data_IF_405054316566
#
_entry.id   IF_405054316566
#
_cell.length_a   1.000
_cell.length_b   1.000
_cell.length_c   1.000
_cell.angle_alpha   90.00
_cell.angle_beta   90.00
_cell.angle_gamma   90.00
#
_symmetry.space_group_name_H-M   'P 1'
#
loop_
_entity.id
_entity.type
_entity.pdbx_description
1 polymer ?
#
# COMPACT_ATOMS: atom_id res chain seq x y z
N UNK A 1 14.07 29.75 2.14
CA UNK A 1 13.21 28.53 1.30
C UNK A 1 13.30 28.60 -0.13
N UNK A 2 13.81 27.35 -0.58
CA UNK A 2 14.32 27.19 -2.15
C UNK A 2 12.72 27.44 -2.99
N UNK A 3 12.52 28.15 -4.26
CA UNK A 3 11.73 27.91 -5.28
C UNK A 3 11.40 26.89 -5.34
N UNK A 4 9.78 26.61 -5.63
CA UNK A 4 9.37 25.09 -6.12
C UNK A 4 9.79 25.14 -7.28
N UNK A 5 10.10 23.76 -7.92
CA UNK A 5 10.25 23.67 -9.71
C UNK A 5 8.86 23.61 -10.07
N UNK A 6 8.86 24.27 -11.38
CA UNK A 6 7.67 23.97 -12.23
C UNK A 6 7.76 23.06 -12.72
N UNK A 7 7.18 22.21 -12.95
CA UNK A 7 6.52 21.25 -13.88
C UNK A 7 5.76 21.25 -14.69
N UNK A 8 5.38 20.29 -15.78
CA UNK A 8 4.90 20.26 -17.20
C UNK A 8 4.18 18.86 -17.41
N UNK A 9 3.11 18.78 -17.71
CA UNK A 9 2.60 17.55 -17.97
C UNK A 9 2.77 17.33 -19.33
N UNK A 10 3.16 16.29 -19.94
CA UNK A 10 3.34 15.98 -20.90
C UNK A 10 2.37 15.34 -22.12
N UNK A 11 0.86 15.29 -21.48
CA UNK A 11 -0.35 15.08 -21.38
C UNK A 11 -0.90 16.23 -22.15
N UNK A 12 -1.33 17.16 -21.56
CA UNK A 12 -2.13 18.51 -21.53
C UNK A 12 -1.39 19.69 -21.47
N UNK A 13 -0.09 19.49 -21.30
CA UNK A 13 0.56 20.95 -21.33
C UNK A 13 0.39 21.93 -20.28
N UNK A 14 -0.42 21.44 -18.92
CA UNK A 14 -0.49 21.65 -17.79
C UNK A 14 0.54 22.07 -16.82
N UNK A 15 0.89 23.39 -16.79
CA UNK A 15 2.33 23.50 -15.66
C UNK A 15 1.66 23.45 -13.90
N UNK A 16 2.36 23.10 -13.48
CA UNK A 16 2.31 23.27 -12.09
C UNK A 16 3.43 23.33 -11.24
N UNK A 17 3.29 23.69 -9.94
CA UNK A 17 4.16 24.10 -8.96
C UNK A 17 4.49 22.27 -7.96
N UNK A 18 5.98 21.88 -8.07
CA UNK A 18 6.35 20.85 -7.38
C UNK A 18 7.46 21.07 -6.77
N UNK A 19 7.77 19.79 -6.06
CA UNK A 19 9.03 19.46 -5.29
C UNK A 19 9.45 18.38 -5.34
N UNK A 20 11.41 18.26 -5.79
CA UNK A 20 11.80 17.12 -5.83
C UNK A 20 12.35 17.14 -4.29
N UNK A 21 11.83 15.61 -4.03
CA UNK A 21 12.59 14.85 -2.54
C UNK A 21 13.61 13.92 -2.88
N UNK A 22 14.45 14.29 -2.24
CA UNK A 22 16.01 13.20 -2.06
C UNK A 22 15.24 12.55 -1.06
N UNK A 23 14.95 11.19 -0.97
CA UNK A 23 14.81 10.43 0.12
C UNK A 23 16.10 9.38 0.48
N UNK A 24 17.29 9.33 0.45
CA UNK A 24 18.09 9.24 1.36
C UNK A 24 19.23 10.06 2.05
N UNK A 25 18.29 11.44 1.57
CA UNK A 25 18.83 12.41 2.59
C UNK A 25 17.35 12.09 3.70
N UNK A 26 16.44 12.43 3.83
CA UNK A 26 15.14 12.28 5.15
C UNK A 26 15.16 10.94 5.34
N UNK A 27 15.60 9.84 4.87
CA UNK A 27 15.29 8.67 5.26
C UNK A 27 14.10 7.86 5.40
N UNK A 28 13.58 8.05 4.56
CA UNK A 28 12.20 8.16 4.16
C UNK A 28 12.17 6.83 2.78
N UNK A 29 11.20 6.17 2.85
CA UNK A 29 10.67 5.12 1.67
C UNK A 29 9.36 5.97 0.89
N UNK A 30 9.36 5.54 -0.39
CA UNK A 30 7.83 6.93 -1.12
C UNK A 30 7.11 5.46 -1.57
N UNK A 31 5.50 6.08 -1.75
CA UNK A 31 5.03 5.38 -3.13
C UNK A 31 4.04 6.60 -3.31
N UNK A 32 3.26 6.88 -4.75
CA UNK A 32 2.24 7.25 -5.50
C UNK A 32 0.70 7.05 -5.04
N UNK A 33 0.02 7.79 -4.86
CA UNK A 33 -1.31 6.95 -5.00
C UNK A 33 -1.56 6.51 -6.45
N UNK A 34 -2.21 5.50 -6.87
CA UNK A 34 -2.57 5.23 -7.88
C UNK A 34 -3.69 6.08 -8.94
N UNK A 35 -4.56 6.46 -8.03
CA UNK A 35 -5.91 7.40 -8.65
C UNK A 35 -5.10 8.73 -8.57
N UNK A 36 -4.48 9.40 -7.63
CA UNK A 36 -4.52 10.89 -7.69
C UNK A 36 -3.29 11.19 -7.93
N UNK A 37 -1.89 10.59 -7.66
CA UNK A 37 -0.84 10.42 -8.01
C UNK A 37 -0.22 11.58 -6.35
N UNK A 38 -0.97 11.59 -5.66
CA UNK A 38 -0.27 11.86 -3.89
C UNK A 38 1.17 10.99 -3.73
N UNK A 39 1.68 11.79 -3.71
CA UNK A 39 3.15 11.41 -2.90
C UNK A 39 2.95 11.12 -1.33
N UNK A 40 2.92 9.40 -1.06
CA UNK A 40 3.20 9.09 0.54
C UNK A 40 4.65 8.70 0.57
N UNK A 41 4.80 9.09 1.81
CA UNK A 41 6.36 8.88 2.12
C UNK A 41 6.08 8.01 4.04
N UNK A 42 6.62 7.10 4.33
CA UNK A 42 7.16 6.52 5.45
C UNK A 42 8.44 6.96 6.07
N UNK A 43 9.21 7.34 6.65
CA UNK A 43 9.68 7.51 7.69
C UNK A 43 11.27 5.90 8.60
N UNK A 44 12.18 6.10 8.29
CA UNK A 44 12.84 4.93 8.09
C UNK A 44 12.86 4.97 9.89
N UNK A 45 12.79 6.38 10.62
CA UNK A 45 12.71 6.54 12.44
C UNK A 45 11.45 6.13 12.59
N UNK A 46 10.72 5.30 12.38
CA UNK A 46 9.14 5.56 13.09
C UNK A 46 9.54 4.04 13.69
N UNK A 47 8.96 3.98 14.76
CA UNK A 47 9.07 2.74 15.88
C UNK A 47 7.54 1.55 15.97
N UNK A 48 7.29 1.57 14.90
CA UNK A 48 6.09 1.36 14.68
C UNK A 48 6.17 0.68 13.12
N UNK A 49 6.84 0.34 12.73
CA UNK A 49 7.11 -0.29 11.18
C UNK A 49 6.74 -1.69 11.51
N UNK A 50 5.70 -2.17 10.74
CA UNK A 50 5.22 -3.54 10.93
C UNK A 50 6.66 -4.57 10.29
N UNK A 51 6.83 -5.85 10.25
CA UNK A 51 7.83 -6.54 10.99
C UNK A 51 7.71 -7.38 9.26
N UNK A 52 6.67 -7.69 8.72
CA UNK A 52 6.28 -7.96 7.70
C UNK A 52 6.11 -6.94 6.83
N UNK A 53 6.19 -5.95 6.61
CA UNK A 53 6.48 -4.93 5.86
C UNK A 53 8.04 -4.91 4.91
N UNK A 54 8.88 -5.91 5.64
CA UNK A 54 10.17 -6.22 5.11
C UNK A 54 10.50 -4.26 4.40
N UNK A 55 10.76 -3.67 5.35
CA UNK A 55 10.49 -2.22 4.88
C UNK A 55 12.18 -1.50 4.16
N UNK A 56 12.41 -1.03 3.34
CA UNK A 56 13.64 -0.83 2.53
C UNK A 56 13.74 0.75 2.37
N UNK A 57 14.65 1.97 2.55
CA UNK A 57 14.22 2.99 2.85
C UNK A 57 14.95 3.36 1.40
N UNK A 58 14.75 4.84 1.02
CA UNK A 58 15.41 5.49 0.25
C UNK A 58 15.11 5.77 -0.98
N UNK A 59 13.96 4.11 -1.18
CA UNK A 59 13.81 3.98 -3.06
C UNK A 59 11.69 4.03 -2.85
N UNK A 60 11.42 3.68 -3.22
CA UNK A 60 9.81 3.17 -3.79
C UNK A 60 9.46 2.06 -2.46
N UNK A 61 8.30 2.53 -1.82
CA UNK A 61 7.91 1.13 -0.34
C UNK A 61 8.31 -0.07 -1.26
N UNK A 62 8.41 -1.43 -0.30
CA UNK A 62 7.94 -2.99 -0.84
C UNK A 62 6.77 -2.85 -1.80
N UNK A 63 6.60 -4.01 -2.05
CA UNK A 63 5.59 -4.84 -2.51
C UNK A 63 4.55 -5.19 -1.34
N UNK A 64 5.42 -6.22 -0.27
CA UNK A 64 5.06 -6.37 0.71
C UNK A 64 4.26 -5.14 1.90
N UNK A 65 4.70 -4.00 1.58
CA UNK A 65 4.96 -2.70 2.17
C UNK A 65 3.29 -2.11 1.72
N UNK A 66 3.40 -2.20 0.60
CA UNK A 66 1.58 -1.53 -0.12
C UNK A 66 0.75 -2.06 0.64
N UNK A 67 0.44 -3.47 0.59
CA UNK A 67 -0.73 -4.20 1.62
C UNK A 67 -1.18 -3.83 3.02
N UNK A 68 -0.34 -3.22 3.85
CA UNK A 68 0.15 -2.79 4.90
C UNK A 68 -0.23 -1.20 4.66
N UNK A 69 -0.02 -0.51 3.93
CA UNK A 69 -0.53 1.03 4.11
C UNK A 69 -1.95 1.34 4.03
N UNK A 70 -2.45 1.84 5.05
CA UNK A 70 -3.22 3.12 4.92
C UNK A 70 -3.82 3.58 3.82
N UNK A 71 -5.46 3.84 2.70
CA UNK A 71 -5.32 4.22 1.78
C UNK A 71 -5.26 5.85 1.74
N UNK A 72 -4.99 6.79 0.50
CA UNK A 72 -4.80 7.70 0.58
C UNK A 72 -6.16 8.43 1.08
N UNK A 73 -6.17 9.72 1.22
CA UNK A 73 -7.49 10.31 1.40
C UNK A 73 -8.06 10.22 0.68
N UNK A 74 -8.03 10.38 -0.92
CA UNK A 74 -9.02 10.45 -2.24
C UNK A 74 -9.49 9.10 -2.27
N UNK A 75 -9.48 7.69 -1.36
CA UNK A 75 -9.67 6.82 -1.49
C UNK A 75 -8.96 5.40 -2.35
N UNK A 76 -7.75 6.01 -3.29
CA UNK A 76 -7.06 5.04 -4.10
C UNK A 76 -5.83 4.55 -3.18
N UNK A 77 -5.53 3.53 -3.29
CA UNK A 77 -4.22 2.83 -2.98
C UNK A 77 -2.70 3.42 -3.52
N UNK A 78 -1.95 3.48 -2.23
CA UNK A 78 -0.51 4.03 -2.58
C UNK A 78 0.15 2.65 -3.14
N UNK A 79 0.81 2.46 -4.28
CA UNK A 79 1.96 1.59 -5.03
C UNK A 79 3.27 1.83 -5.34
N UNK A 80 4.03 1.03 -5.12
CA UNK A 80 5.47 1.27 -5.95
C UNK A 80 5.91 1.39 -6.98
N UNK A 81 5.09 1.46 -7.78
CA UNK A 81 5.28 1.37 -9.62
C UNK A 81 4.11 2.03 -9.81
N UNK A 82 3.32 2.68 -9.45
CA UNK A 82 2.65 4.25 -9.36
C UNK A 82 3.29 5.65 -10.18
N UNK A 83 3.17 6.39 -10.69
CA UNK A 83 3.88 7.62 -11.05
C UNK A 83 3.02 8.95 -10.50
N UNK A 84 3.51 9.73 -10.09
CA UNK A 84 2.92 11.32 -9.51
C UNK A 84 1.92 11.43 -10.98
N UNK A 85 0.66 12.02 -11.21
CA UNK A 85 -0.16 12.45 -11.58
C UNK A 85 -0.20 13.67 -12.13
N UNK A 86 -0.61 14.22 -12.89
CA UNK A 86 -0.68 15.34 -13.17
C UNK A 86 -2.24 16.43 -12.48
N UNK A 87 -2.18 17.32 -11.56
CA UNK A 87 -3.43 17.95 -10.89
C UNK A 87 -4.59 17.87 -12.12
N UNK A 88 -3.89 18.72 -13.40
CA UNK A 88 -5.15 18.81 -14.46
C UNK A 88 -5.70 17.78 -15.06
N UNK A 89 -5.23 17.28 -15.73
CA UNK A 89 -5.88 16.11 -15.89
C UNK A 89 -5.89 14.33 -15.45
N UNK A 90 -5.06 14.64 -14.49
CA UNK A 90 -4.90 13.01 -13.56
C UNK A 90 -3.90 12.40 -14.45
N UNK A 91 -3.46 12.56 -15.63
CA UNK A 91 -2.05 11.50 -16.68
C UNK A 91 -1.39 11.75 -15.45
N UNK A 92 -0.50 9.82 -15.75
CA UNK A 92 0.61 9.71 -15.22
C UNK A 92 1.58 10.26 -16.12
N UNK A 93 2.65 11.04 -15.08
CA UNK A 93 3.77 11.26 -15.67
C UNK A 93 5.15 11.05 -15.85
N UNK A 94 5.55 11.45 -17.37
CA UNK A 94 6.82 10.63 -17.83
C UNK A 94 7.52 11.02 -17.10
N UNK A 95 8.30 9.99 -16.28
CA UNK A 95 9.80 10.04 -15.89
C UNK A 95 10.78 10.78 -16.79
N UNK A 96 10.53 10.36 -17.91
CA UNK A 96 11.41 10.47 -18.86
C UNK A 96 11.18 12.03 -19.28
N UNK A 97 9.98 12.07 -19.64
CA UNK A 97 10.00 13.71 -19.96
C UNK A 97 10.05 14.98 -19.13
N UNK A 98 10.07 14.34 -17.17
CA UNK A 98 10.22 15.36 -16.49
C UNK A 98 11.95 16.09 -16.50
N UNK A 99 12.59 14.63 -17.10
CA UNK A 99 14.07 15.36 -17.16
C UNK A 99 14.11 16.60 -17.91
N UNK A 100 13.51 16.80 -18.76
CA UNK A 100 13.74 18.30 -19.63
C UNK A 100 13.54 19.63 -18.70
N UNK A 101 12.26 19.58 -17.69
CA UNK A 101 11.82 20.44 -16.80
C UNK A 101 12.48 20.40 -15.59
N UNK A 102 13.02 19.05 -15.11
CA UNK A 102 13.98 19.34 -14.00
C UNK A 102 15.24 19.89 -14.23
N UNK A 103 16.03 19.08 -15.20
CA UNK A 103 17.34 19.53 -15.09
C UNK A 103 17.40 20.79 -15.54
N UNK A 104 16.09 21.55 -16.28
CA UNK A 104 16.34 22.53 -16.59
C UNK A 104 16.70 23.73 -15.03
N UNK A 105 16.10 23.71 -14.27
CA UNK A 105 15.55 24.22 -12.88
C UNK A 105 17.04 23.77 -11.84
N UNK A 106 17.32 22.75 -11.64
CA UNK A 106 18.30 21.83 -10.69
C UNK A 106 20.09 22.81 -10.80
N UNK A 107 20.11 23.65 -9.87
CA UNK A 107 21.55 23.89 -10.09
C UNK A 107 22.51 23.05 -9.92
N UNK A 108 22.35 21.39 -9.17
CA UNK A 108 23.00 20.60 -9.32
C UNK A 108 23.33 20.32 -10.79
N UNK A 109 23.06 20.32 -12.12
CA UNK A 109 22.71 19.90 -13.35
C UNK A 109 23.97 20.93 -13.81
N UNK A 110 24.17 21.66 -13.64
CA UNK A 110 25.57 22.82 -14.58
C UNK A 110 26.52 21.83 -13.44
N UNK A 111 26.33 21.11 -12.21
CA UNK A 111 27.47 20.35 -11.87
C UNK A 111 27.69 18.99 -12.39
N UNK A 112 26.95 18.44 -13.04
CA UNK A 112 26.50 17.21 -13.90
C UNK A 112 25.55 16.21 -12.94
N UNK A 113 24.72 16.66 -12.43
CA UNK A 113 23.51 15.95 -11.85
C UNK A 113 22.73 15.95 -12.90
N UNK A 114 22.48 14.32 -13.26
CA UNK A 114 21.07 13.75 -13.96
C UNK A 114 19.89 13.71 -13.08
N UNK A 115 18.67 13.88 -13.94
CA UNK A 115 17.66 12.91 -13.23
C UNK A 115 17.76 11.78 -13.00
N UNK A 116 16.95 11.30 -12.63
CA UNK A 116 17.19 9.51 -12.52
C UNK A 116 16.03 9.02 -13.41
N UNK A 117 15.23 9.49 -14.74
CA UNK A 117 14.56 9.16 -15.38
C UNK A 117 13.54 7.70 -15.35
N UNK A 118 13.26 8.00 -13.85
CA UNK A 118 12.71 6.74 -13.73
C UNK A 118 11.83 7.42 -11.92
N UNK A 119 10.30 6.87 -11.90
CA UNK A 119 9.78 7.03 -10.39
C UNK A 119 10.27 6.36 -9.57
N UNK A 120 11.01 4.71 -9.80
CA UNK A 120 12.05 4.19 -8.98
C UNK A 120 13.32 4.16 -8.15
N UNK A 121 13.60 5.20 -8.29
CA UNK A 121 14.82 5.76 -7.74
C UNK A 121 15.29 6.23 -6.48
N UNK A 122 16.09 6.98 -6.14
CA UNK A 122 16.08 7.62 -4.65
C UNK A 122 15.58 9.20 -4.68
N UNK A 123 14.85 9.76 -6.09
CA UNK A 123 14.18 10.80 -5.84
C UNK A 123 13.07 10.49 -5.99
N UNK A 124 11.79 11.57 -5.33
CA UNK A 124 10.12 11.45 -5.49
C UNK A 124 10.09 12.68 -6.04
N UNK A 125 8.74 12.86 -6.69
CA UNK A 125 8.32 14.39 -6.89
C UNK A 125 6.78 14.83 -6.14
N UNK A 126 6.63 15.34 -5.32
CA UNK A 126 5.33 16.17 -4.90
C UNK A 126 4.84 17.15 -6.22
N UNK A 127 3.35 16.99 -6.65
CA UNK A 127 2.75 17.32 -7.56
C UNK A 127 1.70 18.45 -6.82
N UNK A 128 1.64 19.88 -7.06
CA UNK A 128 0.85 20.48 -6.84
C UNK A 128 0.27 20.41 -4.87
N UNK A 129 1.88 20.35 -4.42
CA UNK A 129 1.43 20.07 -2.62
C UNK A 129 1.35 18.59 -2.53
N UNK A 130 0.42 18.25 -3.54
CA UNK A 130 -0.08 16.97 -2.72
C UNK A 130 0.78 15.74 -2.30
N UNK A 131 0.89 16.13 -0.59
CA UNK A 131 1.56 14.88 -0.13
C UNK A 131 0.86 14.55 1.08
N UNK A 132 1.48 13.30 1.50
CA UNK A 132 1.06 12.55 2.72
C UNK A 132 1.64 11.83 3.93
N UNK A 133 2.02 11.89 4.86
CA UNK A 133 2.66 10.91 5.37
C UNK A 133 1.60 9.70 6.34
N UNK A 134 2.16 8.48 5.40
CA UNK A 134 1.55 7.15 4.70
C UNK A 134 1.35 6.68 6.78
N UNK A 135 0.35 6.08 7.02
CA UNK A 135 -0.44 5.52 8.13
C UNK A 135 -0.27 4.22 7.96
N UNK A 136 -0.17 3.09 8.67
CA UNK A 136 -0.39 1.72 8.34
C UNK A 136 -1.93 1.42 8.62
N UNK A 137 -2.35 0.08 7.79
CA UNK A 137 -3.47 0.15 7.64
C UNK A 137 -3.96 -0.42 9.23
N UNK A 138 -4.99 -0.34 10.01
CA UNK A 138 -5.11 -1.18 11.07
C UNK A 138 -5.03 -2.51 10.77
N UNK A 139 -4.77 -3.09 11.74
CA UNK A 139 -4.16 -5.32 11.65
C UNK A 139 -6.08 -5.42 11.41
N UNK A 140 -6.04 -5.97 9.70
CA UNK A 140 -7.74 -6.44 9.60
C UNK A 140 -7.95 -7.24 10.85
N UNK A 141 -8.21 -7.50 12.17
CA UNK A 141 -9.08 -8.13 12.78
C UNK A 141 -9.53 -9.58 12.18
N UNK A 142 -8.68 -10.88 12.12
CA UNK A 142 -8.34 -11.64 11.56
C UNK A 142 -9.55 -12.28 11.79
N UNK A 143 -10.55 -12.10 10.38
CA UNK A 143 -11.93 -13.25 10.35
C UNK A 143 -11.69 -14.29 11.06
N UNK A 144 -12.50 -13.82 12.06
CA UNK A 144 -12.83 -15.34 13.52
C UNK A 144 -14.14 -15.69 12.92
N UNK A 145 -13.53 -16.63 11.66
CA UNK A 145 -14.53 -17.18 10.96
C UNK A 145 -14.10 -18.79 11.18
N UNK A 146 -14.19 -19.33 12.62
CA UNK A 146 -14.48 -20.69 13.03
C UNK A 146 -16.17 -21.32 12.96
N UNK A 147 -17.01 -20.47 12.02
CA UNK A 147 -18.34 -21.19 12.06
C UNK A 147 -18.64 -22.94 12.06
N UNK A 148 -18.54 -23.19 13.31
CA UNK A 148 -19.37 -24.63 13.24
C UNK A 148 -18.24 -25.72 13.40
N UNK A 149 -17.73 -25.64 14.67
CA UNK A 149 -18.05 -26.69 15.85
C UNK A 149 -19.51 -27.71 15.50
N UNK A 150 -19.78 -28.07 14.77
CA UNK A 150 -21.13 -29.09 14.51
C UNK A 150 -20.96 -29.87 16.11
N UNK A 151 -22.57 -30.17 16.69
CA UNK A 151 -22.18 -30.39 17.70
C UNK A 151 -22.47 -32.54 17.28
N UNK A 152 -21.68 -33.42 17.37
CA UNK A 152 -21.79 -34.52 17.13
C UNK A 152 -22.73 -35.21 17.52
N UNK A 153 -23.66 -35.60 16.90
CA UNK A 153 -24.90 -36.20 17.68
C UNK A 153 -24.99 -37.46 18.50
N UNK A 154 -25.30 -37.60 19.57
CA UNK A 154 -25.25 -38.44 20.95
C UNK A 154 -25.59 -39.03 20.15
N UNK A 155 -25.06 -40.54 20.49
CA UNK A 155 -25.31 -41.95 19.82
C UNK A 155 -26.16 -42.23 21.24
N UNK A 156 -27.32 -41.61 21.07
CA UNK A 156 -28.32 -43.12 21.58
C UNK A 156 -28.08 -44.20 22.41
N UNK A 157 -28.19 -44.83 23.33
CA UNK A 157 -27.93 -46.13 23.15
C UNK A 157 -29.08 -47.26 22.99
N UNK A 158 -29.06 -48.07 22.44
CA UNK A 158 -29.91 -49.21 21.84
C UNK A 158 -30.62 -49.81 22.96
N UNK A 159 -31.81 -49.60 22.91
CA UNK A 159 -32.77 -50.09 23.43
C UNK A 159 -32.95 -51.75 23.41
N UNK A 160 -32.85 -52.79 24.62
CA UNK A 160 -32.94 -53.77 24.52
C UNK A 160 -34.41 -54.09 24.75
N UNK A 161 -34.60 -55.10 23.77
CA UNK A 161 -36.33 -55.35 23.28
C UNK A 161 -36.16 -56.64 24.81
N UNK A 162 -37.06 -56.71 25.55
CA UNK A 162 -38.08 -57.42 26.32
C UNK A 162 -38.41 -58.39 25.81
N UNK A 163 -38.19 -58.90 25.12
CA UNK A 163 -38.86 -60.78 24.94
C UNK A 163 -39.02 -61.25 26.17
N UNK A 164 -40.24 -61.26 27.15
CA UNK A 164 -40.56 -62.30 27.94
C UNK A 164 -41.98 -62.79 27.90
N UNK A 165 -42.17 -63.38 26.70
CA UNK A 165 -43.17 -63.97 26.71
C UNK A 165 -43.52 -65.64 27.86
N UNK A 166 -44.12 -65.48 28.60
CA UNK A 166 -45.15 -66.08 29.12
C UNK A 166 -44.83 -67.79 29.30
N UNK A 167 -45.09 -68.55 30.38
CA UNK A 167 -44.83 -69.78 31.03
C UNK A 167 -45.98 -70.49 30.80
N UNK A 168 -46.01 -71.62 30.07
CA UNK A 168 -47.16 -72.51 30.36
C UNK A 168 -46.25 -74.03 30.39
N UNK A 169 -47.41 -74.49 31.40
CA UNK A 169 -46.52 -75.99 32.08
C UNK A 169 -47.32 -77.04 31.58
N UNK A 170 -46.77 -77.83 30.97
CA UNK A 170 -47.06 -79.43 30.31
C UNK A 170 -46.04 -80.65 31.20
N UNK A 171 -46.03 -81.68 31.98
CA UNK A 171 -47.34 -82.00 32.26
C UNK A 171 -46.88 -83.64 31.49
N UNK A 172 -46.42 -84.88 32.13
CA UNK A 172 -46.17 -85.88 31.94
C UNK A 172 -45.20 -86.74 33.35
#
# INVERSE_FOLDING_TARGET
>A
MSEPYTGRCDTCGARFPCALVHNGFNDSAFAYCEQCGTAGFVSAWRDDIPREAHFEAHGPVSAATESLLAPCSCGGRFRRDAAPRCASCHSALSATAAASWLEAQAPGAAKGWRWQRSWQGLYSLIVAGRSQQLAWAPARASAESDPAASPRPRLEPDDPTEGGGRWRSRGT
#
